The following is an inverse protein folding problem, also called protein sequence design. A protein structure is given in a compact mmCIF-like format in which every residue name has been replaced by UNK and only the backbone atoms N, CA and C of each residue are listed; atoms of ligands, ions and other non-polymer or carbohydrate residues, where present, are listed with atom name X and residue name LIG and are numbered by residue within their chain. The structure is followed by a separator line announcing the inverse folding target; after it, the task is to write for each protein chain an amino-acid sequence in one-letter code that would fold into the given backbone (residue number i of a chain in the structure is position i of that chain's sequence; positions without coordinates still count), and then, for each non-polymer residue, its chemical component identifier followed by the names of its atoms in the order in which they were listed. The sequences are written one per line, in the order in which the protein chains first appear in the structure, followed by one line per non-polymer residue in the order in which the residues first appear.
data_IF_954705495168
#
_entry.id   IF_954705495168
#
_cell.length_a   1.000
_cell.length_b   1.000
_cell.length_c   1.000
_cell.angle_alpha   90.00
_cell.angle_beta   90.00
_cell.angle_gamma   90.00
#
_symmetry.space_group_name_H-M   'P 1'
#
loop_
_entity.id
_entity.type
_entity.pdbx_description
1 polymer ?
#
# COMPACT_ATOMS: atom_id res chain seq x y z
N UNK A 1 -15.77 -12.09 -34.02
CA UNK A 1 -15.88 -10.66 -33.30
C UNK A 1 -14.64 -10.46 -32.67
N UNK A 2 -14.37 -9.23 -32.93
CA UNK A 2 -12.92 -8.46 -32.02
C UNK A 2 -12.96 -8.36 -30.20
N UNK A 3 -12.68 -8.63 -29.84
CA UNK A 3 -12.79 -8.50 -28.18
C UNK A 3 -12.27 -7.10 -28.24
N UNK A 4 -13.31 -5.94 -28.26
CA UNK A 4 -12.67 -4.77 -27.97
C UNK A 4 -12.15 -4.33 -26.46
N UNK A 5 -10.92 -4.45 -26.34
CA UNK A 5 -10.75 -5.06 -24.84
C UNK A 5 -10.11 -3.32 -24.31
N UNK A 6 -11.44 -2.50 -24.21
CA UNK A 6 -11.70 -1.80 -23.75
C UNK A 6 -10.07 -1.36 -22.71
N UNK A 7 -9.05 -0.65 -23.11
CA UNK A 7 -8.35 -0.48 -22.50
C UNK A 7 -8.04 0.87 -21.59
N UNK A 8 -8.39 0.28 -20.68
CA UNK A 8 -8.31 1.07 -19.55
C UNK A 8 -7.61 0.48 -18.71
N UNK A 9 -6.82 1.54 -18.84
CA UNK A 9 -5.37 1.71 -18.54
C UNK A 9 -5.64 1.41 -17.13
N UNK A 10 -4.79 0.29 -16.35
CA UNK A 10 -4.51 -0.47 -15.79
C UNK A 10 -4.09 0.68 -14.02
N UNK A 11 -3.76 1.72 -14.53
CA UNK A 11 -3.17 2.96 -14.17
C UNK A 11 -5.19 3.56 -13.52
N UNK A 12 -5.65 3.57 -14.24
CA UNK A 12 -6.76 4.14 -13.63
C UNK A 12 -7.73 3.09 -12.80
N UNK A 13 -7.47 2.17 -12.98
CA UNK A 13 -8.28 0.68 -12.47
C UNK A 13 -7.37 0.86 -11.02
N UNK A 14 -5.82 1.13 -10.19
CA UNK A 14 -5.37 1.06 -9.62
C UNK A 14 -5.68 2.55 -8.80
N UNK A 15 -6.00 3.46 -9.47
CA UNK A 15 -6.13 4.97 -8.93
C UNK A 15 -7.27 4.93 -8.82
N UNK A 16 -8.84 4.48 -9.31
CA UNK A 16 -9.98 4.33 -8.48
C UNK A 16 -10.38 3.44 -7.30
N UNK A 17 -9.44 2.19 -7.56
CA UNK A 17 -9.91 0.70 -6.21
C UNK A 17 -9.29 1.57 -5.10
N UNK A 18 -10.19 1.68 -4.12
CA UNK A 18 -9.76 1.38 -2.53
C UNK A 18 -9.26 0.19 -2.01
N UNK A 19 -8.43 -0.14 -2.51
CA UNK A 19 -7.69 -1.30 -2.33
C UNK A 19 -7.22 -1.74 -0.06
N UNK A 20 -8.99 -2.05 0.35
CA UNK A 20 -8.57 -2.23 1.55
C UNK A 20 -7.71 -3.40 2.10
N UNK A 21 -6.62 -3.66 1.38
CA UNK A 21 -6.11 -4.54 1.81
C UNK A 21 -4.49 -4.80 0.87
N UNK A 22 -4.03 -3.33 1.57
CA UNK A 22 -3.00 -3.49 0.57
C UNK A 22 -2.12 -4.11 1.29
N UNK A 23 -0.74 -4.58 1.00
CA UNK A 23 -0.14 -5.40 1.77
C UNK A 23 1.03 -4.75 1.97
N UNK A 24 1.19 -3.81 3.32
CA UNK A 24 2.54 -3.33 3.34
C UNK A 24 3.99 -3.29 2.43
N UNK A 25 4.41 -4.18 2.11
CA UNK A 25 5.15 -4.68 0.54
C UNK A 25 5.26 -3.59 -0.60
N UNK A 26 4.16 -3.06 -0.12
CA UNK A 26 3.48 -2.02 -1.13
C UNK A 26 3.53 -0.53 -0.94
N UNK A 27 3.69 -0.21 0.49
CA UNK A 27 3.50 1.12 1.11
C UNK A 27 4.64 1.78 1.12
N UNK A 28 4.91 2.72 0.30
CA UNK A 28 5.61 3.22 0.01
C UNK A 28 6.06 4.68 1.62
N UNK A 29 4.76 5.38 2.04
CA UNK A 29 5.02 5.65 3.27
C UNK A 29 3.49 5.28 4.05
N UNK A 30 3.47 5.65 5.29
CA UNK A 30 2.34 5.54 6.14
C UNK A 30 2.67 6.86 6.76
N UNK A 31 1.32 7.65 6.87
CA UNK A 31 1.22 8.96 7.80
C UNK A 31 -0.01 8.47 8.66
N UNK A 32 0.30 8.53 9.85
CA UNK A 32 -0.63 8.51 10.69
C UNK A 32 -0.80 10.00 11.35
N UNK A 33 -2.30 10.77 11.60
CA UNK A 33 -2.67 12.14 12.09
C UNK A 33 -3.03 10.93 13.41
N UNK A 34 -3.03 12.26 14.58
CA UNK A 34 -3.38 12.35 15.57
C UNK A 34 -4.52 12.97 15.86
N UNK A 35 -5.35 13.09 17.04
CA UNK A 35 -6.46 14.04 17.42
C UNK A 35 -5.62 15.32 17.91
N UNK A 36 -4.79 15.67 18.08
CA UNK A 36 -3.89 16.60 18.80
C UNK A 36 -3.33 17.22 17.66
N UNK A 37 -3.58 16.97 16.23
CA UNK A 37 -3.03 17.39 15.05
C UNK A 37 -1.75 17.30 15.10
N UNK A 38 -0.76 16.36 15.60
CA UNK A 38 0.41 15.81 15.68
C UNK A 38 0.24 14.34 14.03
N UNK A 39 1.35 14.80 13.20
CA UNK A 39 1.51 13.89 11.84
C UNK A 39 2.76 13.43 11.86
N UNK A 40 2.44 12.00 12.03
CA UNK A 40 3.77 11.40 12.46
C UNK A 40 4.01 10.31 10.86
N UNK A 41 5.17 10.63 10.37
CA UNK A 41 5.15 9.76 9.00
C UNK A 41 6.63 8.93 9.08
N UNK A 42 5.62 7.31 8.51
CA UNK A 42 6.76 6.43 8.07
C UNK A 42 7.41 5.63 6.77
N UNK A 43 8.79 6.27 6.36
CA UNK A 43 9.23 5.51 5.57
C UNK A 43 9.53 3.82 5.46
N UNK A 44 9.77 3.77 4.01
CA UNK A 44 9.72 2.25 3.58
C UNK A 44 10.90 1.42 4.37
N UNK A 45 11.94 1.73 5.08
CA UNK A 45 12.61 1.38 5.24
C UNK A 45 12.05 0.74 7.33
N UNK A 46 11.37 1.35 7.80
CA UNK A 46 10.22 1.05 8.76
C UNK A 46 9.37 -0.14 8.38
N UNK A 47 8.90 0.31 7.44
CA UNK A 47 7.29 -0.49 7.14
C UNK A 47 7.66 -1.73 6.86
N UNK A 48 8.72 -1.85 5.92
CA UNK A 48 9.28 -3.30 5.42
C UNK A 48 9.48 -4.16 6.22
N UNK A 49 9.36 -3.94 8.13
CA UNK A 49 10.37 -4.74 9.32
C UNK A 49 8.62 -5.49 9.19
N UNK A 50 7.55 -5.42 9.03
CA UNK A 50 6.05 -5.55 9.32
C UNK A 50 5.31 -6.29 8.16
N UNK A 51 4.73 -7.14 8.49
CA UNK A 51 4.31 -8.42 7.66
C UNK A 51 2.80 -7.97 7.47
N UNK A 52 2.23 -7.36 8.47
CA UNK A 52 0.27 -6.70 8.61
C UNK A 52 0.92 -4.70 9.12
N UNK A 53 0.00 -4.33 8.15
CA UNK A 53 -0.88 -3.12 9.16
C UNK A 53 -0.75 -3.42 10.95
N UNK A 54 -2.08 -4.03 10.92
CA UNK A 54 -1.87 -4.31 12.51
C UNK A 54 -0.46 -4.71 13.23
N UNK A 55 0.22 -5.40 13.06
CA UNK A 55 1.74 -5.95 13.56
C UNK A 55 2.61 -4.52 13.47
N UNK A 56 2.26 -3.55 12.53
CA UNK A 56 3.11 -2.23 12.57
C UNK A 56 2.01 -1.27 13.72
N UNK A 57 0.63 -0.99 13.62
CA UNK A 57 0.40 -0.47 14.54
C UNK A 57 0.10 -0.85 16.16
N UNK A 58 0.23 -2.19 16.23
CA UNK A 58 0.43 -2.81 17.56
C UNK A 58 2.11 -2.51 18.41
N UNK A 59 3.13 -2.30 17.30
CA UNK A 59 4.41 -2.22 17.28
C UNK A 59 4.53 -0.60 18.04
N UNK A 60 4.02 0.13 17.00
CA UNK A 60 3.76 1.84 16.93
C UNK A 60 3.54 1.85 18.53
N UNK A 61 2.25 1.57 18.42
CA UNK A 61 1.39 1.72 20.08
C UNK A 61 2.65 1.11 21.37
N UNK A 62 2.47 -0.09 21.17
CA UNK A 62 3.59 -0.62 22.02
C UNK A 62 4.85 0.11 22.68
N UNK A 63 5.58 0.60 21.44
CA UNK A 63 7.01 1.22 21.46
C UNK A 63 6.71 2.77 22.06
N UNK A 64 5.36 3.63 21.83
CA UNK A 64 4.60 4.86 22.64
C UNK A 64 4.64 5.99 21.62
N UNK A 65 4.93 5.26 20.62
CA UNK A 65 4.89 6.62 19.06
C UNK A 65 3.51 7.08 19.31
N UNK A 66 2.48 6.86 19.83
CA UNK A 66 1.50 6.68 19.94
C UNK A 66 1.29 7.55 21.27
N UNK A 67 2.04 7.74 22.00
CA UNK A 67 1.60 8.52 23.43
C UNK A 67 1.31 9.99 23.63
N UNK A 68 1.00 10.90 22.71
CA UNK A 68 1.16 11.96 22.56
C UNK A 68 -0.57 12.51 22.31
N UNK A 69 -1.25 11.00 21.65
CA UNK A 69 -2.92 11.50 21.46
C UNK A 69 -3.33 9.78 20.51
N UNK A 70 -4.48 9.89 20.53
CA UNK A 70 -5.64 8.59 19.78
C UNK A 70 -4.94 8.66 18.43
N UNK A 71 -4.65 7.71 17.85
CA UNK A 71 -4.79 7.71 16.25
C UNK A 71 -6.14 8.10 15.80
N UNK A 72 -6.26 9.24 14.97
CA UNK A 72 -7.52 9.78 14.07
C UNK A 72 -7.52 9.32 12.65
N UNK A 73 -6.51 9.15 11.86
CA UNK A 73 -6.26 8.91 10.58
C UNK A 73 -4.94 8.06 9.99
N UNK A 74 -5.15 7.35 9.31
CA UNK A 74 -4.20 7.05 8.55
C UNK A 74 -4.04 7.02 7.25
N UNK A 75 -3.12 7.35 6.73
CA UNK A 75 -2.93 7.65 4.95
C UNK A 75 -1.63 6.92 4.51
N UNK A 76 -1.95 6.34 3.42
CA UNK A 76 -1.00 5.76 2.77
C UNK A 76 -0.62 5.52 1.60
N UNK A 77 0.51 6.00 1.44
CA UNK A 77 1.14 6.36 0.37
C UNK A 77 1.70 4.76 -0.82
N UNK A 78 1.39 4.22 -1.55
CA UNK A 78 2.01 3.12 -2.22
C UNK A 78 2.36 3.17 -3.91
N UNK A 79 3.57 2.49 -3.24
CA UNK A 79 4.21 2.35 -4.88
C UNK A 79 3.79 1.91 -6.05
N UNK A 80 3.35 2.86 -6.42
CA UNK A 80 2.77 2.18 -7.90
C UNK A 80 3.64 1.74 -8.74
N UNK A 81 4.80 2.21 -8.89
CA UNK A 81 5.86 1.72 -9.49
C UNK A 81 5.73 0.40 -9.27
N UNK A 82 6.38 -0.07 -8.19
CA UNK A 82 6.89 -1.36 -7.52
C UNK A 82 5.73 -2.12 -7.91
N UNK A 83 4.31 -2.06 -7.65
CA UNK A 83 2.49 -2.56 -7.97
C UNK A 83 2.95 -2.86 -9.26
N UNK A 84 2.92 -1.97 -10.18
CA UNK A 84 3.02 -2.17 -11.82
C UNK A 84 3.82 -3.24 -12.19
N UNK A 85 5.36 -3.47 -11.80
CA UNK A 85 6.06 -4.07 -12.15
C UNK A 85 5.90 -5.71 -11.59
N UNK A 86 5.67 -5.70 -10.27
CA UNK A 86 4.95 -7.03 -9.97
C UNK A 86 3.81 -7.95 -10.84
N UNK A 87 3.06 -7.30 -11.40
CA UNK A 87 1.95 -7.02 -11.84
C UNK A 87 2.52 -7.60 -13.48
N UNK A 88 2.79 -6.75 -14.33
CA UNK A 88 2.93 -6.67 -15.32
C UNK A 88 4.23 -8.53 -15.74
N UNK A 89 5.38 -8.93 -14.40
CA UNK A 89 6.07 -9.76 -14.30
C UNK A 89 5.24 -11.35 -14.06
N UNK A 90 4.46 -11.38 -12.82
CA UNK A 90 3.06 -11.85 -13.25
C UNK A 90 2.05 -12.48 -14.53
N UNK A 91 1.62 -10.97 -14.95
CA UNK A 91 1.24 -11.24 -16.47
C UNK A 91 2.16 -12.02 -17.38
N UNK A 92 3.09 -11.41 -17.38
CA UNK A 92 4.26 -12.15 -18.75
C UNK A 92 4.53 -13.69 -18.42
N UNK A 93 4.76 -14.12 -16.75
CA UNK A 93 4.61 -15.44 -16.64
C UNK A 93 4.02 -16.42 -16.75
N UNK A 94 2.71 -15.56 -16.55
CA UNK A 94 1.20 -16.21 -16.91
C UNK A 94 1.17 -16.74 -18.62
N UNK A 95 1.43 -15.73 -19.45
CA UNK A 95 1.43 -15.90 -20.65
C UNK A 95 2.63 -16.39 -21.23
N UNK A 96 3.80 -17.01 -20.65
CA UNK A 96 4.62 -17.64 -21.04
C UNK A 96 4.18 -19.28 -21.00
N UNK A 97 3.35 -19.55 -19.87
CA UNK A 97 3.05 -20.78 -19.88
C UNK A 97 2.15 -21.19 -21.02
N UNK A 98 1.40 -20.74 -21.81
CA UNK A 98 0.55 -20.30 -22.69
C UNK A 98 1.17 -20.17 -24.14
N UNK A 99 2.14 -19.85 -24.38
CA UNK A 99 3.24 -19.87 -25.54
C UNK A 99 3.64 -21.52 -25.51
#
# INVERSE_FOLDING_TARGET
MPIDRQSRYLDNIIDETTVTDLPLKYAENINVRLNNGTVMSFDTSVIRKFHSMDEFMEKMLRDGAFSEGMVQDVNIRVDTVRVKTHIQNKVKNVLKKYE
#
